data_IF_396132296343
#
_entry.id   IF_396132296343
#
_cell.length_a   1.000
_cell.length_b   1.000
_cell.length_c   1.000
_cell.angle_alpha   90.00
_cell.angle_beta   90.00
_cell.angle_gamma   90.00
#
_symmetry.space_group_name_H-M   'P 1'
#
loop_
_entity.id
_entity.type
_entity.pdbx_description
1 polymer ?
#
# COMPACT_ATOMS: atom_id res chain seq x y z
N UNK A 1 5.51 29.76 -38.14
CA UNK A 1 5.33 31.29 -37.49
C UNK A 1 4.40 31.33 -36.90
N UNK A 2 4.19 30.88 -35.75
CA UNK A 2 3.09 30.79 -34.57
C UNK A 2 1.65 30.99 -34.60
N UNK A 3 0.69 29.97 -34.91
CA UNK A 3 -0.31 30.51 -33.81
C UNK A 3 -1.27 29.33 -33.51
N UNK A 4 -0.83 29.22 -31.88
CA UNK A 4 -2.15 28.78 -30.86
C UNK A 4 -3.23 28.75 -30.91
N UNK A 5 -3.68 27.71 -30.60
CA UNK A 5 -4.95 27.48 -29.10
C UNK A 5 -5.76 26.23 -28.93
N UNK A 6 -5.81 25.99 -27.71
CA UNK A 6 -7.00 25.40 -27.28
C UNK A 6 -7.32 23.74 -27.55
N UNK A 7 -7.51 22.45 -27.09
CA UNK A 7 -8.41 22.39 -26.60
C UNK A 7 -7.83 20.52 -25.40
N UNK A 8 -7.80 21.19 -24.06
CA UNK A 8 -9.24 21.13 -23.22
C UNK A 8 -9.66 19.95 -22.46
N UNK A 9 -9.46 19.65 -21.30
CA UNK A 9 -9.30 18.95 -19.97
C UNK A 9 -10.02 17.22 -20.50
N UNK A 10 -9.68 16.77 -20.77
CA UNK A 10 -10.18 15.65 -20.52
C UNK A 10 -10.11 14.22 -19.55
N UNK A 11 -9.81 15.08 -17.98
CA UNK A 11 -10.44 13.51 -16.75
C UNK A 11 -11.80 13.18 -17.37
N UNK A 12 -11.52 11.64 -17.53
CA UNK A 12 -12.82 10.92 -17.95
C UNK A 12 -12.66 10.28 -16.54
N UNK A 13 -13.87 10.10 -15.72
CA UNK A 13 -13.91 9.82 -14.18
C UNK A 13 -14.27 8.14 -14.67
N UNK A 14 -14.32 7.05 -14.21
CA UNK A 14 -15.18 5.76 -14.66
C UNK A 14 -14.28 4.91 -13.97
N UNK A 15 -14.14 4.85 -12.73
CA UNK A 15 -14.33 3.30 -11.93
C UNK A 15 -13.98 3.76 -10.53
N UNK A 16 -14.40 2.98 -9.92
CA UNK A 16 -13.79 3.33 -8.33
C UNK A 16 -13.52 1.55 -7.81
N UNK A 17 -12.09 0.86 -7.47
CA UNK A 17 -12.02 0.13 -7.05
C UNK A 17 -10.94 0.12 -6.50
N UNK A 18 -10.90 0.19 -4.95
CA UNK A 18 -9.94 0.19 -3.93
C UNK A 18 -9.37 -1.15 -3.81
N UNK A 19 -8.07 -0.60 -3.91
CA UNK A 19 -6.93 -0.92 -3.75
C UNK A 19 -6.46 -1.39 -2.29
N UNK A 20 -7.46 -1.78 -1.56
CA UNK A 20 -6.64 -1.54 0.11
C UNK A 20 -5.92 -3.09 0.20
N UNK A 21 -6.32 -4.33 -0.53
CA UNK A 21 -5.66 -5.23 0.22
C UNK A 21 -5.88 -6.33 -1.31
N UNK A 22 -4.17 -6.85 -2.31
CA UNK A 22 -3.98 -7.65 -3.45
C UNK A 22 -2.73 -8.16 -3.38
N UNK A 23 -3.21 -8.98 -3.98
CA UNK A 23 -1.60 -9.54 -4.11
C UNK A 23 -1.16 -9.82 -5.94
N UNK A 24 -0.70 -9.00 -6.42
CA UNK A 24 -0.64 -8.38 -7.95
C UNK A 24 0.92 -9.27 -8.61
N UNK A 25 0.51 -9.80 -9.64
CA UNK A 25 1.80 -10.48 -10.01
C UNK A 25 2.15 -10.12 -11.65
N UNK A 26 3.11 -9.34 -11.81
CA UNK A 26 3.45 -8.96 -13.15
C UNK A 26 4.10 -9.36 -13.92
N UNK A 27 3.30 -9.52 -15.25
CA UNK A 27 4.07 -10.35 -16.27
C UNK A 27 5.01 -9.66 -17.53
N UNK A 28 5.68 -9.87 -18.15
CA UNK A 28 6.36 -9.15 -19.03
C UNK A 28 5.79 -8.77 -19.75
N UNK A 29 4.33 -9.40 -20.36
CA UNK A 29 3.42 -8.74 -21.22
C UNK A 29 2.35 -8.01 -20.79
N UNK A 30 2.45 -7.67 -19.57
CA UNK A 30 1.93 -6.66 -19.23
C UNK A 30 2.03 -5.39 -18.47
N UNK A 31 3.60 -5.51 -18.52
CA UNK A 31 4.74 -4.46 -18.74
C UNK A 31 4.29 -3.21 -19.64
N UNK A 32 4.58 -3.45 -21.13
CA UNK A 32 4.09 -2.94 -22.09
C UNK A 32 2.71 -2.11 -21.72
N UNK A 33 2.00 -2.19 -21.35
CA UNK A 33 0.59 -1.26 -21.18
C UNK A 33 0.60 -0.10 -20.07
N UNK A 34 1.99 0.00 -19.28
CA UNK A 34 1.59 1.01 -18.21
C UNK A 34 1.94 2.35 -18.59
N UNK A 35 2.40 2.54 -19.97
CA UNK A 35 2.58 3.87 -20.84
C UNK A 35 1.30 4.27 -21.33
N UNK A 36 0.74 5.67 -21.21
CA UNK A 36 -0.67 5.89 -21.47
C UNK A 36 -1.53 5.64 -22.84
N UNK A 37 -2.39 5.81 -23.44
CA UNK A 37 -2.90 5.13 -24.76
C UNK A 37 -2.14 4.00 -25.54
N UNK A 38 -3.63 2.46 -25.44
CA UNK A 38 -4.46 2.99 -26.31
C UNK A 38 -5.84 2.04 -25.93
N UNK A 39 -6.86 2.33 -25.92
CA UNK A 39 -8.25 1.48 -25.77
C UNK A 39 -7.92 0.66 -26.89
N UNK A 40 -7.77 -1.10 -26.66
CA UNK A 40 -8.60 -1.92 -26.88
C UNK A 40 -7.48 -3.04 -26.73
N UNK A 41 -7.60 -3.44 -25.08
CA UNK A 41 -7.00 -4.65 -24.30
C UNK A 41 -7.52 -5.79 -23.48
N UNK A 42 -8.83 -6.33 -24.40
CA UNK A 42 -9.23 -7.32 -23.84
C UNK A 42 -8.82 -8.35 -23.04
N UNK A 43 -7.59 -8.75 -22.95
CA UNK A 43 -6.47 -10.11 -22.49
C UNK A 43 -6.51 -9.00 -21.42
N UNK A 44 -6.00 -7.83 -21.05
CA UNK A 44 -5.56 -7.15 -19.72
C UNK A 44 -7.03 -6.94 -18.92
N UNK A 45 -8.38 -6.66 -19.24
CA UNK A 45 -9.61 -7.02 -18.62
C UNK A 45 -9.92 -8.71 -18.23
N UNK A 46 -9.20 -9.33 -18.91
CA UNK A 46 -9.53 -10.71 -18.66
C UNK A 46 -8.54 -11.33 -17.05
N UNK A 47 -7.48 -10.72 -17.21
CA UNK A 47 -6.07 -11.65 -16.10
C UNK A 47 -6.62 -10.04 -15.07
N UNK A 48 -7.15 -8.63 -15.62
CA UNK A 48 -7.21 -7.56 -14.32
C UNK A 48 -9.16 -8.29 -13.75
N UNK A 49 -10.16 -8.54 -14.24
CA UNK A 49 -11.29 -9.35 -13.93
C UNK A 49 -10.94 -11.10 -13.28
N UNK A 50 -10.27 -11.38 -13.42
CA UNK A 50 -9.99 -12.39 -12.48
C UNK A 50 -9.35 -12.13 -11.59
N UNK A 51 -8.17 -11.19 -11.00
CA UNK A 51 -7.96 -10.95 -9.53
C UNK A 51 -9.22 -10.35 -9.03
N UNK A 52 -9.65 -9.07 -9.75
CA UNK A 52 -10.81 -8.13 -9.50
C UNK A 52 -12.20 -9.72 -9.32
N UNK A 53 -12.05 -10.17 -9.49
CA UNK A 53 -13.31 -11.34 -9.26
C UNK A 53 -13.08 -11.77 -7.87
N UNK A 54 -11.87 -11.95 -7.25
CA UNK A 54 -11.49 -12.80 -6.30
C UNK A 54 -11.72 -11.89 -4.52
N UNK A 55 -11.47 -10.57 -4.79
CA UNK A 55 -11.39 -9.69 -4.46
C UNK A 55 -12.49 -8.57 -3.57
N UNK A 56 -13.06 -8.82 -2.42
CA UNK A 56 -13.84 -8.30 -2.00
C UNK A 56 -13.56 -7.23 -1.20
N UNK A 57 -14.09 -6.05 -1.04
CA UNK A 57 -12.90 -4.56 -0.34
C UNK A 57 -12.87 -4.74 1.21
N UNK A 58 -12.61 -6.28 1.45
CA UNK A 58 -12.53 -6.77 3.16
C UNK A 58 -11.38 -7.40 3.44
N UNK A 59 -10.73 -7.92 2.32
CA UNK A 59 -9.91 -9.42 2.32
C UNK A 59 -8.75 -9.02 3.26
N UNK A 60 -8.50 -10.19 3.65
CA UNK A 60 -7.58 -10.22 4.91
C UNK A 60 -6.45 -11.32 4.61
N UNK A 61 -5.16 -11.12 5.34
CA UNK A 61 -4.64 -12.58 5.08
C UNK A 61 -5.08 -13.82 5.50
N UNK A 62 -5.54 -14.00 6.59
CA UNK A 62 -6.26 -15.15 6.56
C UNK A 62 -7.16 -15.67 5.92
N UNK A 63 -8.20 -15.12 4.98
CA UNK A 63 -8.64 -15.03 4.12
C UNK A 63 -8.20 -15.66 2.61
N UNK A 64 -7.43 -15.23 2.85
CA UNK A 64 -6.55 -15.49 1.59
C UNK A 64 -5.39 -16.66 1.94
N UNK A 65 -4.80 -17.40 2.81
CA UNK A 65 -4.14 -18.13 3.43
C UNK A 65 -4.96 -19.63 2.89
N UNK A 66 -5.76 -20.04 3.06
CA UNK A 66 -6.54 -20.77 2.23
C UNK A 66 -6.47 -20.77 1.06
N UNK A 67 -6.27 -20.01 0.04
CA UNK A 67 -6.43 -20.06 -1.10
C UNK A 67 -5.33 -19.49 -2.02
N UNK A 68 -4.13 -19.39 -1.66
CA UNK A 68 -3.05 -19.03 -1.59
C UNK A 68 -2.76 -19.83 -2.63
N UNK A 69 -2.63 -21.57 -2.39
CA UNK A 69 -1.90 -22.40 -3.04
C UNK A 69 -2.39 -22.42 -4.69
N UNK A 70 -4.01 -21.98 -4.71
CA UNK A 70 -4.30 -21.96 -5.92
C UNK A 70 -3.81 -20.29 -6.91
N UNK A 71 -3.26 -19.70 -6.14
CA UNK A 71 -2.49 -18.52 -6.92
C UNK A 71 -1.21 -19.07 -7.61
N UNK A 72 -0.46 -19.78 -6.53
CA UNK A 72 0.50 -20.21 -6.76
C UNK A 72 0.44 -21.39 -8.04
N UNK A 73 -0.83 -21.87 -8.20
CA UNK A 73 -0.80 -23.26 -9.20
C UNK A 73 -1.17 -22.74 -10.38
N UNK A 74 -1.60 -21.14 -10.31
CA UNK A 74 -1.61 -20.50 -11.99
C UNK A 74 -0.14 -19.60 -12.57
N UNK A 75 0.46 -19.54 -10.96
CA UNK A 75 1.86 -18.71 -11.42
C UNK A 75 2.81 -19.69 -12.19
N UNK A 76 2.23 -21.35 -11.58
CA UNK A 76 3.12 -22.33 -12.17
C UNK A 76 3.00 -22.79 -13.84
N UNK A 77 1.68 -22.23 -14.02
CA UNK A 77 1.28 -23.06 -15.12
C UNK A 77 2.00 -22.84 -16.55
N UNK A 78 2.89 -23.57 -16.93
CA UNK A 78 3.61 -23.90 -18.01
C UNK A 78 3.32 -22.71 -19.29
N UNK A 79 2.04 -22.76 -19.64
CA UNK A 79 1.43 -22.43 -20.74
C UNK A 79 1.64 -20.52 -20.31
N UNK A 80 1.53 -20.24 -19.26
CA UNK A 80 2.29 -18.75 -18.34
C UNK A 80 3.08 -18.20 -18.44
N UNK A 81 3.08 -16.62 -18.53
CA UNK A 81 4.32 -16.26 -19.14
C UNK A 81 5.11 -16.20 -17.68
N UNK A 82 6.77 -16.25 -17.70
CA UNK A 82 7.50 -16.20 -16.38
C UNK A 82 6.92 -15.05 -15.57
N UNK A 83 6.80 -15.69 -14.18
CA UNK A 83 6.08 -14.32 -13.41
C UNK A 83 7.55 -13.64 -12.92
N UNK A 84 7.52 -12.52 -12.94
CA UNK A 84 8.92 -11.68 -12.68
C UNK A 84 8.85 -11.30 -11.02
N UNK A 85 8.45 -10.83 -10.27
CA UNK A 85 7.61 -10.99 -8.81
C UNK A 85 6.85 -11.02 -8.44
N UNK A 86 5.95 -11.24 -7.58
CA UNK A 86 4.67 -10.91 -6.63
C UNK A 86 4.71 -9.58 -5.68
N UNK A 87 3.88 -8.74 -5.65
CA UNK A 87 3.65 -8.08 -4.82
C UNK A 87 2.95 -8.29 -4.03
N UNK A 88 2.96 -8.67 -2.23
CA UNK A 88 2.12 -8.91 -1.49
C UNK A 88 2.13 -7.54 -0.89
N UNK A 89 0.78 -7.19 -0.77
CA UNK A 89 0.24 -6.06 0.03
C UNK A 89 -1.08 -6.23 0.42
N UNK A 90 -0.98 -6.27 1.63
CA UNK A 90 -2.25 -6.93 2.82
C UNK A 90 -1.75 -6.49 4.46
N UNK A 91 -2.54 -6.19 5.09
CA UNK A 91 -2.78 -5.32 6.61
C UNK A 91 -3.35 -4.83 6.57
N UNK A 92 -3.75 -4.20 5.46
CA UNK A 92 -4.68 -2.86 5.75
C UNK A 92 -5.98 -2.89 6.66
N UNK A 93 -7.02 -4.16 6.06
CA UNK A 93 -8.07 -4.65 6.41
C UNK A 93 -7.85 -5.59 8.37
N UNK A 94 -6.61 -6.33 8.07
CA UNK A 94 -6.20 -6.54 9.45
C UNK A 94 -5.78 -6.06 10.54
N UNK A 95 -5.49 -4.92 10.33
CA UNK A 95 -4.84 -3.85 11.26
C UNK A 95 -6.29 -3.14 11.86
N UNK A 96 -7.47 -3.28 11.44
CA UNK A 96 -9.07 -2.93 12.09
C UNK A 96 -8.88 -3.34 13.13
N UNK A 97 -9.79 -2.87 14.10
CA UNK A 97 -9.77 -3.11 15.13
C UNK A 97 -11.01 -3.85 15.55
N UNK A 98 -10.69 -4.64 16.73
CA UNK A 98 -12.08 -5.50 16.93
C UNK A 98 -12.66 -4.53 18.00
N UNK A 99 -14.60 -4.83 17.61
CA UNK A 99 -15.11 -6.38 17.03
C UNK A 99 -15.31 -6.22 15.47
N UNK A 100 -14.24 -5.49 14.79
CA UNK A 100 -14.76 -5.60 12.92
C UNK A 100 -14.35 -6.95 12.94
N UNK A 101 -15.13 -7.90 11.81
CA UNK A 101 -14.59 -8.74 11.42
C UNK A 101 -14.00 -9.48 10.75
N UNK A 102 -12.55 -8.51 9.61
CA UNK A 102 -11.80 -8.54 9.25
C UNK A 102 -10.60 -8.42 10.29
N UNK A 103 -10.88 -8.19 11.53
CA UNK A 103 -9.43 -7.45 12.22
C UNK A 103 -8.50 -9.30 12.34
N UNK A 104 -7.39 -8.93 11.91
CA UNK A 104 -6.39 -10.52 11.86
C UNK A 104 -5.47 -10.07 12.73
N UNK A 105 -5.29 -10.98 14.36
CA UNK A 105 -4.19 -10.59 15.13
C UNK A 105 -2.58 -10.49 14.42
N UNK A 106 -2.26 -9.70 15.29
CA UNK A 106 -0.85 -9.06 14.86
C UNK A 106 0.09 -10.54 14.50
N UNK A 107 0.29 -11.23 15.21
CA UNK A 107 0.95 -12.70 15.32
C UNK A 107 0.22 -13.84 14.15
N UNK A 108 -1.03 -13.16 13.93
CA UNK A 108 -1.80 -14.61 12.63
C UNK A 108 -1.32 -13.94 11.49
N UNK A 109 -1.23 -12.28 11.31
CA UNK A 109 -0.94 -11.56 10.39
C UNK A 109 0.85 -11.73 9.89
N UNK A 110 1.41 -11.92 11.47
CA UNK A 110 2.72 -12.25 10.63
C UNK A 110 3.53 -13.83 10.15
N UNK A 111 2.53 -14.73 10.64
CA UNK A 111 2.60 -16.06 10.47
C UNK A 111 2.06 -16.53 9.28
N UNK A 112 1.33 -15.55 8.78
CA UNK A 112 0.34 -15.56 7.42
C UNK A 112 1.40 -14.89 6.29
N UNK A 113 1.51 -13.64 6.37
CA UNK A 113 2.59 -13.06 5.45
C UNK A 113 4.00 -14.25 5.25
N UNK A 114 4.61 -14.53 6.35
CA UNK A 114 5.88 -15.31 6.11
C UNK A 114 5.50 -16.26 5.28
N UNK A 115 4.42 -17.52 5.43
CA UNK A 115 4.24 -18.54 4.76
C UNK A 115 3.70 -18.28 3.29
N UNK A 116 3.17 -17.11 3.34
CA UNK A 116 3.15 -16.71 1.81
C UNK A 116 4.38 -16.49 1.04
N UNK A 117 5.93 -16.08 2.03
CA UNK A 117 6.95 -15.69 1.36
C UNK A 117 7.50 -17.15 1.16
N UNK A 118 7.41 -17.83 2.21
CA UNK A 118 8.12 -19.31 2.00
C UNK A 118 7.76 -20.24 0.42
N UNK A 119 5.99 -20.01 0.70
CA UNK A 119 5.42 -20.67 -0.34
C UNK A 119 6.37 -20.17 -1.48
N UNK A 120 6.19 -19.06 -1.67
CA UNK A 120 7.23 -18.48 -3.39
C UNK A 120 8.18 -19.32 -3.37
N UNK A 121 9.14 -19.01 -2.08
CA UNK A 121 10.48 -19.55 -2.20
C UNK A 121 10.65 -20.49 -2.15
N UNK A 122 9.83 -21.35 -1.60
CA UNK A 122 10.01 -22.80 -2.02
C UNK A 122 9.97 -23.58 -3.62
N UNK A 123 8.69 -22.80 -3.75
CA UNK A 123 8.28 -23.42 -4.95
C UNK A 123 9.98 -23.21 -6.45
N UNK A 124 10.40 -24.20 -6.34
CA UNK A 124 11.97 -24.34 -7.16
C UNK A 124 11.46 -24.75 -8.49
N UNK A 125 11.00 -24.92 -9.10
CA UNK A 125 10.73 -25.25 -10.98
C UNK A 125 10.39 -23.87 -11.76
N UNK A 126 8.74 -23.55 -11.35
CA UNK A 126 8.32 -22.24 -11.96
C UNK A 126 8.63 -21.06 -11.75
N UNK A 127 9.01 -20.72 -10.22
CA UNK A 127 9.28 -19.78 -9.61
C UNK A 127 10.44 -19.65 -9.08
N UNK A 128 12.10 -20.47 -9.35
CA UNK A 128 12.92 -20.62 -9.15
C UNK A 128 13.55 -19.21 -8.68
N UNK A 129 13.20 -18.14 -9.99
CA UNK A 129 13.98 -17.14 -9.67
C UNK A 129 12.66 -15.56 -9.65
N UNK A 130 11.43 -16.32 -8.96
CA UNK A 130 10.51 -15.52 -8.88
C UNK A 130 10.82 -14.34 -8.03
N UNK A 131 10.74 -12.77 -7.78
CA UNK A 131 11.15 -12.22 -6.77
C UNK A 131 10.01 -12.03 -5.58
N UNK A 132 9.81 -11.06 -4.72
CA UNK A 132 8.90 -10.81 -3.40
C UNK A 132 9.08 -9.19 -3.25
N UNK A 133 8.17 -8.66 -3.43
CA UNK A 133 8.00 -7.12 -3.17
C UNK A 133 6.77 -7.46 -1.90
N UNK A 134 7.16 -7.29 -0.08
CA UNK A 134 6.34 -6.76 0.88
C UNK A 134 5.94 -5.57 0.51
N UNK A 135 4.34 -5.05 0.19
CA UNK A 135 4.08 -3.45 0.65
C UNK A 135 3.49 -3.29 2.39
N UNK A 136 3.81 -2.46 2.72
CA UNK A 136 3.10 -2.04 4.51
C UNK A 136 1.92 -1.82 4.24
N UNK A 137 1.05 -1.80 4.55
CA UNK A 137 -0.37 -1.38 4.83
C UNK A 137 -0.25 0.39 4.76
N UNK A 138 -0.97 1.16 4.26
CA UNK A 138 -1.11 2.86 4.44
C UNK A 138 -1.86 3.63 5.58
N UNK A 139 -1.49 4.50 5.93
CA UNK A 139 -1.61 5.44 6.72
C UNK A 139 -3.23 5.40 6.55
N UNK A 140 -4.21 5.84 7.36
CA UNK A 140 -5.60 6.39 7.46
C UNK A 140 -5.39 7.82 7.49
N UNK A 141 -6.46 8.76 6.87
CA UNK A 141 -6.41 10.24 7.16
C UNK A 141 -7.93 10.39 7.11
N UNK A 142 -8.56 9.77 8.11
CA UNK A 142 -9.82 10.11 8.96
C UNK A 142 -9.65 11.08 10.20
N UNK A 143 -10.40 12.09 10.33
CA UNK A 143 -10.84 12.56 11.36
C UNK A 143 -11.54 11.91 12.31
N UNK A 144 -11.41 12.38 13.99
CA UNK A 144 -13.19 12.40 14.57
C UNK A 144 -13.54 13.78 14.26
N UNK A 145 -14.72 13.62 14.37
CA UNK A 145 -15.53 14.90 14.13
C UNK A 145 -15.12 15.92 15.28
N UNK A 146 -14.35 16.36 15.94
CA UNK A 146 -14.32 17.14 16.87
C UNK A 146 -13.60 18.56 16.50
N UNK A 147 -13.76 19.59 16.78
CA UNK A 147 -13.72 21.13 16.21
C UNK A 147 -12.20 21.58 16.25
N UNK A 148 -11.70 22.53 15.52
CA UNK A 148 -10.42 22.53 15.85
C UNK A 148 -10.19 23.49 16.67
N UNK A 149 -8.86 22.91 17.29
CA UNK A 149 -8.37 23.72 18.48
C UNK A 149 -7.42 24.88 18.54
N UNK A 150 -7.01 25.89 18.62
CA UNK A 150 -6.70 27.33 18.09
C UNK A 150 -5.11 26.28 18.57
N UNK A 151 -4.34 26.52 17.49
CA UNK A 151 -2.90 25.94 17.30
C UNK A 151 -2.20 27.02 18.93
N UNK A 152 -1.37 26.07 19.64
CA UNK A 152 -0.53 26.72 20.66
C UNK A 152 -0.80 27.33 21.82
N UNK A 153 -1.69 26.34 22.43
CA UNK A 153 -2.59 26.08 24.11
C UNK A 153 -1.72 25.36 24.49
N UNK A 154 -0.62 25.29 25.02
CA UNK A 154 0.14 24.32 25.96
C UNK A 154 -0.25 24.72 27.43
N UNK A 155 -2.24 24.86 27.52
CA UNK A 155 -2.72 24.18 28.52
C UNK A 155 -3.49 22.79 29.00
N UNK A 156 -3.18 22.52 30.49
CA UNK A 156 -3.21 20.93 31.18
C UNK A 156 -4.73 20.55 29.94
N UNK A 157 -5.61 21.54 29.62
CA UNK A 157 -6.96 21.14 28.99
C UNK A 157 -6.38 20.21 27.91
N UNK A 158 -5.18 21.05 27.06
CA UNK A 158 -5.20 20.23 25.90
C UNK A 158 -4.35 18.80 25.94
N UNK A 159 -3.30 18.78 27.04
CA UNK A 159 -3.05 17.08 27.49
C UNK A 159 -4.18 16.37 27.96
N UNK A 160 -5.09 17.31 28.57
CA UNK A 160 -6.49 16.54 28.81
C UNK A 160 -7.28 15.97 27.45
N UNK A 161 -6.96 16.41 27.10
CA UNK A 161 -8.11 16.46 25.29
C UNK A 161 -7.05 15.51 24.36
N UNK A 162 -5.61 15.68 24.46
CA UNK A 162 -4.87 14.70 24.02
C UNK A 162 -5.37 12.92 24.19
N UNK A 163 -5.42 13.45 25.77
CA UNK A 163 -5.65 11.39 26.19
C UNK A 163 -6.51 10.88 25.97
N UNK A 164 -7.58 12.13 26.04
CA UNK A 164 -8.76 11.32 25.56
C UNK A 164 -9.08 10.69 24.13
N UNK A 165 -8.54 11.78 23.06
CA UNK A 165 -8.64 11.53 21.85
C UNK A 165 -7.55 10.56 21.20
N UNK A 166 -6.61 9.71 22.15
CA UNK A 166 -6.02 8.84 21.98
C UNK A 166 -7.04 7.47 22.22
N UNK A 167 -8.16 7.80 22.86
CA UNK A 167 -8.99 6.76 23.06
C UNK A 167 -9.74 6.59 21.35
N UNK A 168 -9.74 7.73 20.48
CA UNK A 168 -10.81 7.56 19.87
C UNK A 168 -10.60 6.27 18.68
N UNK A 169 -11.46 5.75 18.25
CA UNK A 169 -11.41 4.65 17.09
C UNK A 169 -10.42 5.13 15.99
N UNK A 170 -10.54 6.41 15.61
CA UNK A 170 -9.34 7.23 14.38
C UNK A 170 -7.85 6.75 14.91
N UNK A 171 -7.78 7.14 15.95
CA UNK A 171 -5.90 7.21 16.07
C UNK A 171 -5.97 5.83 16.03
N UNK A 172 -6.92 5.15 17.49
CA UNK A 172 -6.67 3.83 17.76
C UNK A 172 -6.05 2.31 16.41
N UNK A 173 -7.08 3.14 15.34
CA UNK A 173 -6.78 2.13 13.96
C UNK A 173 -6.02 2.96 13.43
N UNK A 174 -5.34 4.11 13.65
CA UNK A 174 -4.42 4.82 12.62
C UNK A 174 -2.46 4.16 13.64
N UNK A 175 -2.79 3.55 14.91
CA UNK A 175 -1.97 3.62 15.07
C UNK A 175 -1.45 1.65 15.12
N UNK A 176 -2.69 1.18 15.12
CA UNK A 176 -2.76 -0.34 14.26
C UNK A 176 -2.38 -0.10 13.56
N UNK A 177 -2.71 0.20 12.56
CA UNK A 177 -2.05 -0.22 10.92
C UNK A 177 -0.60 0.43 10.92
N UNK A 178 0.11 1.70 11.58
CA UNK A 178 1.46 1.57 11.93
C UNK A 178 2.27 0.17 11.87
N UNK A 179 1.45 -0.31 13.12
CA UNK A 179 2.28 -1.57 13.74
C UNK A 179 2.14 -2.34 12.53
N UNK A 180 1.25 -2.58 11.79
CA UNK A 180 1.24 -3.60 10.79
C UNK A 180 1.65 -3.21 9.57
N UNK A 181 2.37 -2.14 9.16
CA UNK A 181 3.56 -1.68 8.25
C UNK A 181 4.45 -1.60 8.93
N UNK A 182 5.11 -1.67 10.17
CA UNK A 182 6.34 -2.03 11.10
C UNK A 182 6.71 -3.20 10.97
N UNK A 183 5.76 -3.83 11.36
CA UNK A 183 5.75 -5.96 11.01
C UNK A 183 6.54 -6.36 9.71
N UNK A 184 5.49 -5.65 8.58
CA UNK A 184 5.44 -6.20 7.23
C UNK A 184 6.94 -6.23 6.66
N UNK A 185 7.88 -4.85 7.42
CA UNK A 185 9.34 -4.57 6.93
C UNK A 185 9.77 -4.90 7.59
N UNK A 186 9.44 -5.51 8.92
CA UNK A 186 10.44 -6.62 9.86
C UNK A 186 10.51 -8.17 9.45
N UNK A 187 9.41 -8.39 8.77
CA UNK A 187 9.10 -9.71 7.80
C UNK A 187 10.13 -9.88 6.98
N UNK A 188 10.02 -8.23 6.10
CA UNK A 188 11.01 -8.11 4.75
C UNK A 188 11.73 -8.11 4.85
N UNK A 189 13.20 -7.85 5.93
CA UNK A 189 14.30 -7.35 6.40
C UNK A 189 14.75 -9.08 6.81
N UNK A 190 13.89 -9.44 7.20
CA UNK A 190 13.91 -11.01 8.05
C UNK A 190 14.52 -11.85 7.01
N UNK A 191 13.79 -12.04 5.56
CA UNK A 191 14.12 -12.73 4.46
C UNK A 191 14.82 -11.76 3.70
N UNK A 192 14.73 -11.03 3.14
CA UNK A 192 15.95 -10.04 2.58
C UNK A 192 17.96 -9.93 3.38
N UNK A 193 17.78 -10.56 4.43
CA UNK A 193 19.24 -10.88 5.08
C UNK A 193 19.93 -12.32 5.27
N UNK A 194 18.38 -13.24 4.14
CA UNK A 194 19.04 -14.24 3.43
C UNK A 194 18.75 -14.39 2.44
N UNK A 195 18.07 -13.89 1.28
CA UNK A 195 17.89 -14.09 -0.05
C UNK A 195 17.86 -12.52 -0.62
N UNK A 196 18.35 -12.62 -2.02
CA UNK A 196 18.35 -11.67 -2.70
C UNK A 196 16.95 -11.50 -3.46
N UNK A 197 15.89 -12.01 -3.50
CA UNK A 197 14.79 -12.55 -3.59
C UNK A 197 13.80 -11.23 -3.24
N UNK A 198 14.03 -11.54 -1.81
CA UNK A 198 12.79 -10.36 -1.10
C UNK A 198 13.02 -8.96 -1.29
N UNK A 199 12.23 -7.67 -0.99
CA UNK A 199 12.61 -6.30 -0.83
C UNK A 199 11.50 -6.07 0.13
N UNK A 200 11.63 -5.01 1.20
CA UNK A 200 10.31 -4.19 1.58
C UNK A 200 9.95 -3.04 0.68
N UNK A 201 8.70 -2.74 0.58
CA UNK A 201 8.60 -1.38 0.52
C UNK A 201 7.93 -0.66 1.25
N UNK A 202 8.22 0.42 1.66
CA UNK A 202 7.55 0.90 2.69
C UNK A 202 6.46 2.44 2.66
N UNK A 203 5.21 1.75 1.76
CA UNK A 203 4.49 3.24 1.57
C UNK A 203 3.98 3.91 2.71
N UNK A 204 4.11 3.45 3.82
CA UNK A 204 3.48 3.79 4.91
C UNK A 204 4.81 4.81 5.45
N UNK A 205 5.60 4.63 5.18
CA UNK A 205 6.92 5.46 5.27
C UNK A 205 7.37 6.77 3.98
N UNK A 206 7.00 6.33 3.31
CA UNK A 206 6.81 7.28 1.78
C UNK A 206 5.78 8.55 2.04
N UNK A 207 4.44 8.02 1.73
CA UNK A 207 3.58 8.69 2.54
C UNK A 207 3.46 10.07 3.51
N UNK A 208 4.00 9.41 4.78
CA UNK A 208 4.39 10.17 5.35
C UNK A 208 5.49 11.54 5.67
N UNK A 209 6.44 10.69 4.85
CA UNK A 209 7.73 11.51 3.98
C UNK A 209 6.90 12.50 3.49
N UNK A 210 6.38 12.44 2.26
CA UNK A 210 5.85 13.10 1.21
C UNK A 210 4.66 14.40 2.03
N UNK A 211 3.96 13.96 2.94
CA UNK A 211 2.71 14.51 3.71
C UNK A 211 3.57 15.50 4.76
N UNK A 212 4.70 14.98 5.14
CA UNK A 212 5.72 16.03 5.92
C UNK A 212 6.69 16.91 5.32
N UNK A 213 7.30 16.62 3.87
CA UNK A 213 7.36 17.32 3.19
C UNK A 213 6.54 18.79 2.78
N UNK A 214 5.45 18.33 2.30
CA UNK A 214 4.64 19.41 1.86
C UNK A 214 4.11 20.12 3.61
N UNK A 215 4.09 19.45 4.25
CA UNK A 215 3.58 20.13 5.40
C UNK A 215 4.88 21.52 5.76
N UNK A 216 6.21 21.35 5.14
CA UNK A 216 7.42 21.83 5.65
C UNK A 216 8.02 21.72 6.85
N UNK A 217 7.75 20.23 7.55
CA UNK A 217 8.08 19.47 8.53
C UNK A 217 9.17 18.46 8.49
N UNK A 218 9.40 17.96 7.61
CA UNK A 218 10.09 16.45 7.07
C UNK A 218 11.66 16.94 7.85
N UNK A 219 12.21 17.60 7.65
CA UNK A 219 13.28 18.26 8.54
C UNK A 219 13.57 18.93 9.95
N UNK A 220 12.20 18.95 9.91
CA UNK A 220 11.92 19.58 11.75
C UNK A 220 12.53 18.62 12.89
N UNK A 221 12.63 18.83 13.86
CA UNK A 221 12.95 17.99 15.41
C UNK A 221 11.94 17.20 15.40
N UNK A 222 10.59 17.30 15.44
CA UNK A 222 9.55 16.76 15.70
C UNK A 222 9.11 16.20 14.59
N UNK A 223 9.32 15.96 13.37
CA UNK A 223 8.99 15.73 12.25
C UNK A 223 8.07 14.16 12.48
N UNK A 224 8.78 13.42 13.04
CA UNK A 224 8.46 11.48 13.11
C UNK A 224 6.99 12.08 15.20
N UNK A 225 7.40 13.00 15.06
CA UNK A 225 6.26 12.86 16.66
C UNK A 225 4.85 12.43 16.38
N UNK A 226 4.63 10.72 17.23
CA UNK A 226 3.41 10.01 16.62
C UNK A 226 2.13 11.50 16.99
N UNK A 227 2.00 12.34 17.72
CA UNK A 227 1.10 13.00 17.84
C UNK A 227 0.88 14.12 16.71
N UNK A 228 1.59 14.58 15.81
CA UNK A 228 1.54 15.31 14.86
C UNK A 228 1.78 14.56 13.64
N UNK A 229 1.48 13.53 13.20
CA UNK A 229 2.08 12.47 12.22
C UNK A 229 0.50 13.06 11.02
N UNK A 230 0.89 13.31 9.85
CA UNK A 230 -0.03 13.30 9.11
C UNK A 230 -0.68 12.08 8.96
N UNK A 231 -2.37 12.89 9.14
CA UNK A 231 -3.63 11.87 9.47
C UNK A 231 -3.70 10.97 10.52
N UNK A 232 -3.22 11.36 11.70
CA UNK A 232 -3.29 10.46 12.45
C UNK A 232 -5.03 10.61 14.18
N UNK A 233 -5.37 12.12 13.52
CA UNK A 233 -6.47 12.55 13.44
C UNK A 233 -6.42 12.85 14.71
N UNK A 234 -5.27 12.99 15.53
CA UNK A 234 -5.17 14.07 16.57
C UNK A 234 -4.94 16.03 16.65
N UNK A 235 -5.67 16.45 18.02
CA UNK A 235 -5.02 18.05 17.12
C UNK A 235 -3.66 18.74 17.20
N UNK A 236 -3.73 19.49 15.97
CA UNK A 236 -2.35 19.85 15.49
C UNK A 236 -2.04 19.19 14.91
N UNK A 237 -2.11 17.76 14.36
CA UNK A 237 -1.72 16.72 13.35
C UNK A 237 -2.67 17.57 12.23
N UNK A 238 -1.96 17.55 10.82
CA UNK A 238 -2.21 17.98 9.48
C UNK A 238 -2.96 16.82 9.09
N UNK A 239 -4.00 16.97 8.16
CA UNK A 239 -4.46 15.92 7.15
C UNK A 239 -3.55 15.70 5.67
N UNK A 240 -3.77 14.52 4.98
CA UNK A 240 -2.91 14.58 3.61
C UNK A 240 -3.98 15.49 3.33
N UNK A 241 -3.10 15.92 1.83
CA UNK A 241 -3.62 16.89 0.54
C UNK A 241 -3.89 16.13 -0.14
N UNK A 242 -5.13 17.09 -0.39
CA UNK A 242 -6.24 16.85 -1.70
C UNK A 242 -5.54 15.47 -2.69
N UNK A 243 -6.62 14.84 -2.94
CA UNK A 243 -5.74 13.47 -3.80
C UNK A 243 -5.31 12.34 -3.36
N UNK A 244 -4.45 12.66 -2.01
CA UNK A 244 -3.97 11.30 -1.61
C UNK A 244 -4.81 10.18 -1.36
N UNK A 245 -6.09 10.32 -0.50
CA UNK A 245 -7.31 9.71 -0.07
C UNK A 245 -8.22 10.43 -1.00
N UNK A 246 -9.52 9.62 -1.35
CA UNK A 246 -10.51 9.63 -1.52
C UNK A 246 -12.11 9.86 -0.19
N UNK A 247 -11.50 9.09 0.65
CA UNK A 247 -12.95 9.07 1.72
C UNK A 247 -11.50 9.19 3.14
N UNK A 248 -10.59 9.30 3.18
CA UNK A 248 -9.92 8.89 4.18
C UNK A 248 -9.35 7.80 4.42
N UNK A 249 -9.21 6.54 3.49
CA UNK A 249 -9.13 5.06 3.34
C UNK A 249 -8.19 4.54 2.14
N UNK A 250 -8.85 5.03 1.08
CA UNK A 250 -9.14 4.58 -0.45
C UNK A 250 -7.67 5.30 -1.11
N UNK A 251 -7.05 5.58 -1.76
CA UNK A 251 -6.42 6.07 -2.71
C UNK A 251 -7.02 7.00 -3.56
N UNK A 252 -6.58 8.51 -3.18
CA UNK A 252 -6.86 9.25 -4.49
C UNK A 252 -5.50 9.31 -5.75
N UNK A 253 -5.76 9.99 -6.88
CA UNK A 253 -4.57 9.85 -7.88
C UNK A 253 -2.89 9.82 -7.19
N UNK A 254 -2.61 10.97 -6.41
CA UNK A 254 -1.27 11.08 -5.76
C UNK A 254 -0.01 9.62 -4.93
N UNK A 255 -1.44 9.42 -4.19
CA UNK A 255 -0.86 8.05 -3.92
C UNK A 255 -0.94 6.36 -4.86
N UNK A 256 -1.58 6.75 -5.48
CA UNK A 256 -1.18 5.45 -6.47
C UNK A 256 0.02 6.21 -7.50
N UNK A 257 0.40 7.42 -8.23
CA UNK A 257 1.28 7.52 -8.80
C UNK A 257 2.67 7.21 -7.72
N UNK A 258 2.25 8.17 -6.33
CA UNK A 258 4.01 7.57 -5.56
C UNK A 258 4.21 6.06 -5.00
N UNK A 259 2.71 5.11 -5.12
CA UNK A 259 2.97 3.74 -5.40
C UNK A 259 4.13 3.23 -6.32
N UNK A 260 3.16 3.56 -7.22
CA UNK A 260 4.22 3.02 -8.70
C UNK A 260 5.36 3.45 -8.85
N UNK A 261 5.86 4.87 -8.25
CA UNK A 261 7.01 5.38 -8.83
C UNK A 261 7.93 4.86 -8.03
N UNK A 262 7.59 4.55 -6.27
CA UNK A 262 8.40 3.67 -5.11
C UNK A 262 8.29 2.28 -5.87
N UNK A 263 7.52 1.77 -6.53
CA UNK A 263 7.60 0.15 -6.75
C UNK A 263 8.60 -0.16 -7.74
N UNK A 264 8.78 1.12 -8.83
CA UNK A 264 9.60 0.85 -10.17
C UNK A 264 10.71 0.84 -9.57
N UNK A 265 10.96 1.96 -8.74
CA UNK A 265 12.58 2.39 -8.41
C UNK A 265 12.69 1.31 -7.29
N UNK A 266 12.36 0.67 -6.34
CA UNK A 266 12.67 -0.45 -5.06
C UNK A 266 12.82 -1.57 -5.99
N UNK A 267 12.56 -1.82 -7.12
CA UNK A 267 12.19 -3.08 -7.88
C UNK A 267 13.89 -2.71 -8.88
N UNK A 268 13.83 -1.60 -9.76
CA UNK A 268 14.84 -1.38 -10.50
C UNK A 268 16.10 -1.22 -9.57
N UNK A 269 16.19 -0.78 -8.47
CA UNK A 269 17.51 -0.58 -7.57
C UNK A 269 17.84 -2.22 -7.31
N UNK A 270 17.09 -2.97 -6.92
CA UNK A 270 17.18 -4.24 -6.51
C UNK A 270 17.80 -5.19 -7.26
N UNK A 271 16.87 -5.19 -8.48
CA UNK A 271 17.02 -6.65 -9.58
C UNK A 271 17.17 -5.25 -10.90
N UNK A 272 18.07 -4.93 -11.34
CA UNK A 272 18.51 -4.07 -12.37
C UNK A 272 18.06 -5.07 -13.60
N UNK A 273 18.02 -6.14 -13.84
CA UNK A 273 17.69 -6.75 -14.72
C UNK A 273 16.42 -6.75 -15.23
N UNK A 274 16.05 -6.93 -14.51
CA UNK A 274 13.99 -6.54 -14.39
C UNK A 274 14.04 -4.98 -15.82
N UNK A 275 14.51 -4.10 -15.55
CA UNK A 275 14.75 -2.94 -16.85
C UNK A 275 14.27 -3.17 -18.11
N UNK A 276 15.03 -4.75 -18.50
CA UNK A 276 14.24 -5.17 -19.94
C UNK A 276 13.19 -4.94 -20.25
N UNK A 277 12.65 -5.48 -19.24
CA UNK A 277 10.82 -5.50 -19.30
C UNK A 277 10.18 -4.55 -19.83
N UNK A 278 10.27 -2.94 -19.74
CA UNK A 278 9.76 -1.99 -19.89
C UNK A 278 8.49 -1.61 -18.36
N UNK A 279 9.19 -1.92 -17.34
CA UNK A 279 8.20 -2.14 -15.93
C UNK A 279 7.62 -0.37 -16.01
#
# INVERSE_FOLDING_TARGET
>A
MLLVSKWGWLWRPFLPIGLLSTILYIYPSVVASFLPHSSNNTILDHHRAAAERTLSHRYTSSMLRPNFEKIISRAKNPNAPPTLFFTIFLGANDACLPPWSGHVPLVEYEANLRAFVETILSTKDSLADTKIVLITPPPINIRDALPDYPDGSDSEDLQASLEEEKKSSGYRTYMSKKQYAEKAMEIAESYGAVTDRVIGLNLWKSLIDTALEQQGRLHAEDAYDEKKLPGCGLPGAKEFEEGFFTDGLHFGPSTYKLLSEDLITAVLQKWPELGRYKL
#
